data_IF_518721944897
#
_entry.id   IF_518721944897
#
_cell.length_a   1.000
_cell.length_b   1.000
_cell.length_c   1.000
_cell.angle_alpha   90.00
_cell.angle_beta   90.00
_cell.angle_gamma   90.00
#
_symmetry.space_group_name_H-M   'P 1'
#
loop_
_entity.id
_entity.type
_entity.pdbx_description
1 polymer ?
#
# COMPACT_ATOMS: atom_id res chain seq x y z
N UNK A 1 13.40 27.72 -3.83
CA UNK A 1 13.75 26.03 -4.75
C UNK A 1 12.03 25.66 -5.28
N UNK A 2 11.58 25.28 -6.33
CA UNK A 2 10.26 24.41 -6.41
C UNK A 2 10.16 23.49 -5.74
N UNK A 3 9.55 23.41 -4.65
CA UNK A 3 9.62 21.76 -3.71
C UNK A 3 8.94 20.71 -5.06
N UNK A 4 9.70 19.44 -4.58
CA UNK A 4 9.46 18.38 -5.39
C UNK A 4 8.13 17.73 -5.20
N UNK A 5 7.20 17.97 -6.05
CA UNK A 5 5.32 18.04 -6.14
C UNK A 5 5.25 16.08 -5.87
N UNK A 6 5.00 15.84 -4.33
CA UNK A 6 4.33 14.48 -3.96
C UNK A 6 3.40 14.29 -4.90
N UNK A 7 3.07 12.99 -5.71
CA UNK A 7 2.50 12.80 -6.57
C UNK A 7 2.08 12.01 -5.83
N UNK A 8 0.52 12.20 -5.19
CA UNK A 8 -0.27 11.35 -4.98
C UNK A 8 -1.28 10.34 -5.96
N UNK A 9 -0.99 9.34 -5.83
CA UNK A 9 -1.84 8.41 -6.59
C UNK A 9 -3.15 8.53 -6.82
N UNK A 10 -3.87 8.90 -8.25
CA UNK A 10 -5.08 9.90 -8.47
C UNK A 10 -6.20 8.71 -7.40
N UNK A 11 -5.90 7.53 -7.51
CA UNK A 11 -6.85 6.63 -7.05
C UNK A 11 -7.14 6.27 -5.33
N UNK A 12 -5.96 6.51 -4.91
CA UNK A 12 -5.73 6.79 -3.30
C UNK A 12 -4.99 7.49 -2.82
N UNK A 13 -5.46 8.28 -1.83
CA UNK A 13 -4.69 9.76 -1.47
C UNK A 13 -3.72 9.03 0.18
N UNK A 14 -3.88 8.01 0.44
CA UNK A 14 -3.27 7.58 1.23
C UNK A 14 -1.53 6.93 0.71
N UNK A 15 -1.73 6.74 -0.74
CA UNK A 15 -0.42 6.38 -0.88
C UNK A 15 0.51 7.43 -1.70
N UNK A 16 1.54 7.83 -1.14
CA UNK A 16 2.22 8.85 -1.88
C UNK A 16 3.66 8.33 -2.45
N UNK A 17 4.20 8.75 -3.66
CA UNK A 17 5.11 8.62 -4.04
C UNK A 17 6.43 9.55 -4.02
N UNK A 18 7.43 9.82 -3.84
CA UNK A 18 7.99 10.95 -3.58
C UNK A 18 9.54 10.54 -3.81
N UNK A 19 10.45 11.61 -4.79
CA UNK A 19 12.16 11.53 -4.88
C UNK A 19 12.27 12.02 -3.20
N UNK A 20 13.14 11.09 -2.90
CA UNK A 20 13.81 11.41 -2.12
C UNK A 20 15.47 11.00 -1.71
N UNK A 21 16.55 11.92 -0.70
CA UNK A 21 17.59 11.82 -0.86
C UNK A 21 17.91 10.28 0.18
N UNK A 22 18.81 9.61 -0.72
CA UNK A 22 18.60 8.06 0.41
C UNK A 22 19.93 8.04 0.81
N UNK A 23 21.08 8.96 0.14
CA UNK A 23 22.63 8.81 0.68
C UNK A 23 22.90 8.18 -0.54
N UNK A 24 22.80 7.62 -1.47
CA UNK A 24 23.09 7.25 -2.53
C UNK A 24 23.31 8.55 -3.93
N UNK A 25 24.31 7.58 -4.48
CA UNK A 25 24.70 8.79 -5.98
C UNK A 25 23.69 9.69 -6.85
N UNK A 26 22.66 8.82 -6.96
CA UNK A 26 20.93 9.14 -7.20
C UNK A 26 20.18 9.31 -6.51
N UNK A 27 19.00 10.57 -6.52
CA UNK A 27 17.58 10.06 -5.84
C UNK A 27 16.86 8.94 -6.25
N UNK A 28 16.18 8.19 -5.16
CA UNK A 28 15.60 7.24 -4.94
C UNK A 28 14.26 7.67 -4.98
N UNK A 29 13.20 7.01 -4.88
CA UNK A 29 11.74 7.46 -4.96
C UNK A 29 11.52 6.87 -3.96
N UNK A 30 10.88 6.86 -2.57
CA UNK A 30 10.03 6.43 -1.87
C UNK A 30 8.69 5.85 -1.78
N UNK A 31 8.27 5.04 -1.98
CA UNK A 31 6.69 4.87 -1.58
C UNK A 31 5.99 4.47 -0.27
N UNK A 32 5.35 5.58 0.13
CA UNK A 32 5.01 5.52 1.63
C UNK A 32 2.68 5.46 1.49
N UNK A 33 2.47 4.25 2.66
CA UNK A 33 1.19 4.46 2.89
C UNK A 33 0.59 4.95 3.88
N UNK A 34 -0.10 6.08 4.28
CA UNK A 34 -0.18 6.81 5.42
C UNK A 34 1.05 7.52 5.82
N UNK A 35 1.47 7.73 5.52
CA UNK A 35 2.93 8.01 5.54
C UNK A 35 3.77 7.29 6.23
N UNK A 36 3.59 5.89 6.41
CA UNK A 36 4.42 5.23 6.67
C UNK A 36 5.70 4.37 5.36
N UNK A 37 6.80 4.39 5.92
CA UNK A 37 7.60 3.23 4.87
C UNK A 37 7.55 2.09 4.25
N UNK A 38 6.83 1.89 2.80
CA UNK A 38 6.66 0.70 2.23
C UNK A 38 7.75 0.44 1.65
N UNK A 39 8.71 1.16 1.18
CA UNK A 39 10.12 1.22 0.21
C UNK A 39 10.58 1.76 -0.62
N UNK A 40 11.46 1.41 -1.39
CA UNK A 40 12.13 2.31 -2.07
C UNK A 40 12.78 1.74 -3.66
N UNK A 41 12.38 2.74 -4.68
CA UNK A 41 13.22 1.97 -5.80
C UNK A 41 14.24 3.46 -6.72
N UNK A 42 14.62 3.14 -7.43
CA UNK A 42 15.60 4.06 -8.23
C UNK A 42 14.56 4.62 -9.01
N UNK A 43 13.55 4.44 -9.68
CA UNK A 43 12.57 4.93 -10.90
C UNK A 43 11.39 5.11 -9.72
N UNK A 44 10.33 5.92 -10.81
CA UNK A 44 9.49 6.51 -9.65
C UNK A 44 8.40 5.49 -10.08
N UNK A 45 8.49 4.46 -11.44
CA UNK A 45 7.56 3.77 -11.57
C UNK A 45 7.54 2.51 -10.80
N UNK A 46 9.20 2.22 -10.37
CA UNK A 46 9.44 0.96 -9.09
C UNK A 46 8.76 1.15 -8.04
N UNK A 47 8.44 2.52 -7.33
CA UNK A 47 8.42 2.49 -6.34
C UNK A 47 6.27 2.89 -6.65
N UNK A 48 5.96 3.16 -7.54
CA UNK A 48 4.63 2.94 -7.67
C UNK A 48 3.72 1.50 -7.80
N UNK A 49 4.94 0.69 -8.23
CA UNK A 49 4.96 -1.02 -8.03
C UNK A 49 4.61 -1.02 -6.75
N UNK A 50 5.71 -0.79 -6.15
CA UNK A 50 5.71 -1.08 -4.64
C UNK A 50 4.02 -0.81 -4.16
N UNK A 51 3.69 0.62 -4.17
CA UNK A 51 2.63 0.89 -3.47
C UNK A 51 1.49 0.15 -4.04
N UNK A 52 1.30 0.06 -5.55
CA UNK A 52 0.35 -0.94 -6.37
C UNK A 52 -0.13 -2.46 -5.37
N UNK A 53 1.69 -2.76 -5.32
CA UNK A 53 1.73 -4.15 -4.66
C UNK A 53 1.34 -4.27 -3.44
N UNK A 54 1.58 -3.33 -2.49
CA UNK A 54 0.76 -3.04 -1.29
C UNK A 54 -0.45 -2.95 -1.18
N UNK A 55 -1.22 -1.98 -1.97
CA UNK A 55 -3.02 -1.96 -2.42
C UNK A 55 -3.62 -3.37 -2.71
N UNK A 56 -2.76 -4.42 -3.43
CA UNK A 56 -3.25 -5.50 -3.60
C UNK A 56 -3.25 -6.29 -2.09
N UNK A 57 -2.14 -6.70 -1.84
CA UNK A 57 -2.25 -7.30 -0.74
C UNK A 57 -2.74 -6.83 0.51
N UNK A 58 -3.58 -5.72 0.80
CA UNK A 58 -4.41 -4.94 1.53
C UNK A 58 -5.94 -5.38 1.43
N UNK A 59 -5.76 -5.65 -0.22
CA UNK A 59 -7.43 -6.12 -0.66
C UNK A 59 -7.51 -7.56 -0.23
N UNK A 60 -6.92 -8.39 -0.28
CA UNK A 60 -6.38 -9.27 -0.12
C UNK A 60 -7.04 -10.13 1.04
N UNK A 61 -5.90 -9.04 2.21
CA UNK A 61 -6.00 -9.63 3.68
C UNK A 61 -7.74 -9.20 3.94
N UNK A 62 -7.97 -8.29 3.76
CA UNK A 62 -9.63 -7.50 4.08
C UNK A 62 -10.69 -9.01 3.65
N UNK A 63 -10.50 -9.40 2.16
CA UNK A 63 -11.11 -10.45 1.66
C UNK A 63 -11.01 -11.52 2.61
N UNK A 64 -9.90 -12.22 3.65
CA UNK A 64 -9.60 -13.28 3.65
C UNK A 64 -10.58 -12.80 5.24
N UNK A 65 -10.24 -11.62 5.78
CA UNK A 65 -10.96 -11.49 6.79
C UNK A 65 -12.65 -11.76 6.88
N UNK A 66 -13.18 -11.39 5.59
CA UNK A 66 -14.46 -10.77 5.41
C UNK A 66 -14.92 -12.66 5.62
N UNK A 67 -13.94 -13.63 4.42
CA UNK A 67 -14.44 -14.45 4.46
C UNK A 67 -14.45 -15.36 6.10
N UNK A 68 -13.17 -15.47 6.57
CA UNK A 68 -13.32 -15.72 8.09
C UNK A 68 -14.49 -15.51 8.89
N UNK A 69 -14.99 -14.15 8.89
CA UNK A 69 -15.90 -14.15 9.51
C UNK A 69 -17.17 -14.81 8.96
N UNK A 70 -17.71 -14.59 7.70
CA UNK A 70 -18.69 -15.49 7.17
C UNK A 70 -18.50 -16.70 7.88
N UNK A 71 -17.80 -17.48 7.75
CA UNK A 71 -17.48 -19.21 7.90
C UNK A 71 -17.72 -19.27 9.59
N UNK A 72 -17.23 -17.91 10.33
CA UNK A 72 -17.39 -18.25 12.16
C UNK A 72 -18.55 -18.09 12.01
N UNK A 73 -19.62 -17.39 11.61
CA UNK A 73 -20.91 -17.04 11.64
C UNK A 73 -22.19 -18.33 11.37
N UNK A 74 -21.95 -19.15 10.10
CA UNK A 74 -22.07 -20.27 9.07
C UNK A 74 -21.64 -21.39 10.27
N UNK A 75 -20.95 -21.21 11.19
CA UNK A 75 -20.22 -22.26 12.28
C UNK A 75 -20.99 -21.73 13.22
N UNK A 76 -21.60 -20.84 14.04
CA UNK A 76 -21.87 -20.26 15.13
C UNK A 76 -24.07 -20.95 15.12
N UNK A 77 -24.43 -20.59 13.60
CA UNK A 77 -25.52 -21.13 13.27
C UNK A 77 -25.73 -22.35 13.42
N UNK A 78 -24.74 -22.96 12.37
CA UNK A 78 -24.74 -24.55 12.49
C UNK A 78 -24.72 -25.09 13.94
N UNK A 79 -24.27 -24.93 14.86
CA UNK A 79 -24.08 -25.57 16.83
C UNK A 79 -25.32 -25.13 17.11
N UNK A 80 -26.56 -24.01 16.35
CA UNK A 80 -27.53 -23.66 17.34
C UNK A 80 -28.99 -24.84 17.18
N UNK A 81 -28.79 -25.19 15.83
CA UNK A 81 -29.84 -25.58 14.76
C UNK A 81 -29.41 -27.50 15.34
#
# INVERSE_FOLDING_TARGET
>A
MPSPRSVRSPRDRRYTVAPEYCGLAGRCFVARFCGDWLGRSATHTGAAGIARAHAALERARRSLAQAQAELDLAVSRGRES
#
